data_IF_311208285444
#
_entry.id   IF_311208285444
#
_cell.length_a   1.000
_cell.length_b   1.000
_cell.length_c   1.000
_cell.angle_alpha   90.00
_cell.angle_beta   90.00
_cell.angle_gamma   90.00
#
_symmetry.space_group_name_H-M   'P 1'
#
loop_
_entity.id
_entity.type
_entity.pdbx_description
1 polymer ?
#
# COMPACT_ATOMS: atom_id res chain seq x y z
N UNK A 1 -37.41 -28.40 -27.79
CA UNK A 1 -36.45 -29.06 -27.45
C UNK A 1 -34.78 -29.26 -27.94
N UNK A 2 -35.33 -29.74 -28.98
CA UNK A 2 -33.89 -29.47 -29.94
C UNK A 2 -33.04 -27.75 -30.91
N UNK A 3 -33.80 -27.00 -29.97
CA UNK A 3 -33.24 -25.04 -30.32
C UNK A 3 -32.31 -25.04 -28.92
N UNK A 4 -32.66 -25.91 -27.99
CA UNK A 4 -31.46 -25.26 -26.54
C UNK A 4 -30.33 -26.19 -26.86
N UNK A 5 -30.75 -27.46 -27.26
CA UNK A 5 -29.71 -28.57 -27.67
C UNK A 5 -28.64 -28.26 -28.74
N UNK A 6 -28.97 -27.29 -29.50
CA UNK A 6 -28.36 -26.71 -30.73
C UNK A 6 -27.55 -25.03 -30.20
N UNK A 7 -27.87 -24.24 -29.33
CA UNK A 7 -27.87 -23.59 -28.85
C UNK A 7 -26.36 -23.62 -27.65
N UNK A 8 -26.74 -24.90 -27.00
CA UNK A 8 -25.45 -25.27 -25.82
C UNK A 8 -24.26 -25.99 -27.04
N UNK A 9 -24.66 -26.51 -27.76
CA UNK A 9 -23.24 -26.66 -28.71
C UNK A 9 -22.78 -25.63 -29.44
N UNK A 10 -23.17 -24.59 -29.84
CA UNK A 10 -22.37 -23.31 -30.30
C UNK A 10 -21.70 -23.01 -29.20
N UNK A 11 -22.53 -22.30 -27.84
CA UNK A 11 -21.20 -21.77 -27.14
C UNK A 11 -20.01 -22.82 -26.76
N UNK A 12 -19.92 -24.42 -26.57
CA UNK A 12 -18.82 -25.30 -26.46
C UNK A 12 -18.03 -25.03 -27.53
N UNK A 13 -18.66 -24.72 -28.80
CA UNK A 13 -17.68 -24.66 -29.76
C UNK A 13 -16.82 -23.75 -30.00
N UNK A 14 -18.14 -22.42 -29.62
CA UNK A 14 -16.79 -20.82 -29.22
C UNK A 14 -15.42 -21.33 -28.01
N UNK A 15 -16.15 -22.25 -26.96
CA UNK A 15 -15.18 -21.98 -25.42
C UNK A 15 -13.79 -22.73 -26.30
N UNK A 16 -13.98 -23.80 -26.58
CA UNK A 16 -13.11 -24.63 -27.03
C UNK A 16 -12.18 -23.97 -28.19
N UNK A 17 -12.95 -23.06 -29.30
CA UNK A 17 -11.87 -22.51 -30.14
C UNK A 17 -11.09 -21.15 -29.02
N UNK A 18 -11.41 -20.90 -28.03
CA UNK A 18 -11.35 -19.65 -26.91
C UNK A 18 -9.86 -19.97 -26.54
N UNK A 19 -10.33 -21.21 -26.06
CA UNK A 19 -9.15 -22.18 -25.02
C UNK A 19 -8.04 -22.98 -26.34
N UNK A 20 -7.88 -22.75 -27.74
CA UNK A 20 -7.39 -23.37 -28.33
C UNK A 20 -6.21 -22.03 -28.84
N UNK A 21 -6.83 -20.82 -28.40
CA UNK A 21 -6.18 -19.59 -28.79
C UNK A 21 -5.47 -19.17 -27.94
N UNK A 22 -6.08 -19.39 -26.43
CA UNK A 22 -5.31 -19.39 -25.13
C UNK A 22 -4.22 -20.12 -25.14
N UNK A 23 -3.71 -21.56 -25.60
CA UNK A 23 -3.37 -22.42 -25.49
C UNK A 23 -2.23 -22.24 -26.45
N UNK A 24 -2.49 -21.63 -27.72
CA UNK A 24 -1.25 -21.28 -29.05
C UNK A 24 -0.57 -20.01 -28.18
N UNK A 25 -1.01 -18.91 -27.81
CA UNK A 25 -0.94 -17.74 -26.65
C UNK A 25 0.18 -18.38 -25.47
N UNK A 26 -0.20 -19.12 -25.30
CA UNK A 26 0.70 -19.88 -23.66
C UNK A 26 1.96 -20.30 -24.32
N UNK A 27 2.19 -21.25 -25.59
CA UNK A 27 2.86 -21.83 -26.31
C UNK A 27 4.06 -20.97 -27.16
N UNK A 28 3.31 -20.23 -27.25
CA UNK A 28 4.82 -18.75 -27.96
C UNK A 28 5.35 -18.44 -27.18
N UNK A 29 4.54 -17.80 -25.75
CA UNK A 29 5.03 -17.16 -24.46
C UNK A 29 6.35 -18.23 -24.15
N UNK A 30 6.43 -19.86 -23.76
CA UNK A 30 7.08 -20.32 -22.92
C UNK A 30 8.37 -20.56 -24.28
N UNK A 31 7.94 -20.60 -25.92
CA UNK A 31 9.09 -20.83 -26.16
C UNK A 31 10.01 -19.61 -26.26
N UNK A 32 9.08 -18.26 -26.53
CA UNK A 32 10.12 -17.25 -26.28
C UNK A 32 11.01 -16.86 -24.61
N UNK A 33 10.23 -17.50 -23.84
CA UNK A 33 11.05 -17.61 -22.69
C UNK A 33 12.40 -18.18 -22.73
N UNK A 34 12.19 -19.33 -23.43
CA UNK A 34 13.43 -21.07 -23.54
C UNK A 34 14.16 -20.41 -24.05
N UNK A 35 13.75 -19.12 -25.39
CA UNK A 35 15.16 -18.53 -26.45
C UNK A 35 15.94 -17.38 -25.57
N UNK A 36 14.96 -17.04 -24.50
CA UNK A 36 15.76 -15.61 -23.76
C UNK A 36 17.04 -17.02 -22.53
N UNK A 37 16.14 -17.70 -21.94
CA UNK A 37 17.11 -18.69 -21.26
C UNK A 37 18.20 -18.83 -21.80
N UNK A 38 18.33 -19.76 -23.25
CA UNK A 38 19.46 -19.65 -23.63
C UNK A 38 20.20 -18.34 -23.92
N UNK A 39 19.81 -17.60 -24.16
CA UNK A 39 20.73 -16.24 -24.84
C UNK A 39 21.66 -15.77 -23.34
N UNK A 40 20.86 -16.02 -22.47
CA UNK A 40 21.86 -16.04 -20.99
C UNK A 40 22.48 -16.96 -20.90
N UNK A 41 22.65 -17.71 -20.89
CA UNK A 41 23.02 -19.06 -20.47
C UNK A 41 24.30 -18.88 -21.73
N UNK A 42 24.15 -18.39 -22.91
CA UNK A 42 25.17 -18.33 -24.17
C UNK A 42 26.39 -17.29 -23.37
N UNK A 43 25.72 -15.99 -22.94
CA UNK A 43 26.20 -14.90 -21.95
C UNK A 43 26.96 -15.21 -20.94
N UNK A 44 26.66 -15.89 -20.15
CA UNK A 44 26.97 -16.54 -18.86
C UNK A 44 28.40 -17.25 -18.94
N UNK A 45 28.43 -18.18 -20.20
CA UNK A 45 29.50 -18.88 -20.64
C UNK A 45 30.66 -18.34 -21.34
N UNK A 46 29.85 -17.07 -22.20
CA UNK A 46 30.87 -16.20 -22.79
C UNK A 46 31.68 -15.28 -21.26
N UNK A 47 31.21 -14.83 -20.22
CA UNK A 47 31.61 -14.01 -19.55
C UNK A 47 32.65 -15.38 -18.80
N UNK A 48 32.30 -16.71 -18.43
CA UNK A 48 33.25 -17.01 -17.81
C UNK A 48 34.70 -17.89 -18.28
N UNK A 49 34.59 -17.50 -19.78
CA UNK A 49 35.74 -17.46 -20.98
C UNK A 49 36.70 -16.62 -20.99
N UNK A 50 36.55 -15.09 -20.67
CA UNK A 50 36.91 -14.11 -20.39
C UNK A 50 38.17 -14.07 -19.22
N UNK A 51 37.05 -14.64 -18.12
CA UNK A 51 37.47 -14.99 -16.56
C UNK A 51 38.97 -15.79 -16.49
N UNK A 52 38.72 -16.64 -17.33
CA UNK A 52 40.18 -17.69 -17.57
C UNK A 52 41.18 -17.22 -18.86
N UNK A 53 41.22 -16.23 -19.20
CA UNK A 53 41.80 -15.34 -20.20
C UNK A 53 42.69 -14.50 -19.71
N UNK A 54 42.73 -14.06 -18.55
CA UNK A 54 43.03 -12.42 -17.77
C UNK A 54 43.92 -12.85 -16.68
N UNK A 55 45.15 -13.17 -16.61
CA UNK A 55 45.84 -13.40 -15.12
C UNK A 55 45.98 -12.14 -14.05
N UNK A 56 45.81 -12.83 -13.00
CA UNK A 56 46.47 -12.41 -11.58
C UNK A 56 46.48 -11.51 -10.60
N UNK A 57 46.06 -10.19 -11.29
CA UNK A 57 46.00 -9.41 -10.67
C UNK A 57 44.91 -8.31 -10.15
N UNK A 58 43.86 -8.80 -11.34
CA UNK A 58 42.99 -7.61 -10.98
C UNK A 58 41.72 -8.68 -10.65
N UNK A 59 42.02 -10.05 -10.23
CA UNK A 59 40.94 -10.76 -9.70
C UNK A 59 40.75 -10.58 -7.68
N UNK A 60 41.63 -10.31 -7.02
CA UNK A 60 41.15 -9.49 -5.77
C UNK A 60 40.22 -8.47 -5.65
N UNK A 61 40.54 -7.01 -6.27
CA UNK A 61 39.61 -6.35 -6.11
C UNK A 61 38.35 -6.77 -6.78
N UNK A 62 38.21 -7.10 -7.84
CA UNK A 62 36.75 -8.02 -8.23
C UNK A 62 36.40 -8.69 -7.47
N UNK A 63 36.70 -9.67 -6.87
CA UNK A 63 36.13 -10.45 -5.74
C UNK A 63 35.94 -9.86 -4.78
N UNK A 64 36.44 -8.73 -3.65
CA UNK A 64 36.22 -8.00 -3.07
C UNK A 64 34.79 -7.09 -3.45
N UNK A 65 34.37 -6.47 -4.95
CA UNK A 65 33.56 -5.72 -5.65
C UNK A 65 32.24 -7.28 -5.29
N UNK A 66 32.63 -8.01 -6.06
CA UNK A 66 31.55 -9.12 -6.26
C UNK A 66 30.85 -9.79 -4.67
N UNK A 67 31.88 -9.41 -3.46
CA UNK A 67 31.67 -10.19 -1.74
C UNK A 67 30.90 -8.64 -1.88
N UNK A 68 30.94 -7.62 -2.26
CA UNK A 68 30.03 -6.56 -1.71
C UNK A 68 28.91 -6.57 -2.56
N UNK A 69 29.10 -7.18 -3.44
CA UNK A 69 27.84 -7.12 -4.98
C UNK A 69 26.64 -8.30 -4.56
N UNK A 70 27.03 -9.60 -3.50
CA UNK A 70 26.73 -10.66 -3.45
C UNK A 70 25.25 -9.98 -2.65
N UNK A 71 23.80 -10.25 -3.33
CA UNK A 71 22.66 -9.93 -2.14
C UNK A 71 22.60 -11.16 -1.10
N UNK A 72 22.71 -10.44 -0.07
CA UNK A 72 23.08 -10.63 1.39
C UNK A 72 21.58 -11.70 1.02
N UNK A 73 21.91 -13.33 1.06
CA UNK A 73 20.87 -14.49 1.41
C UNK A 73 20.26 -13.53 2.51
N UNK A 74 18.68 -13.43 2.85
CA UNK A 74 17.78 -12.89 3.63
C UNK A 74 18.13 -14.14 5.17
N UNK A 75 19.04 -13.74 5.49
CA UNK A 75 19.09 -14.02 7.33
C UNK A 75 17.76 -14.30 7.61
N UNK A 76 17.24 -15.20 7.99
CA UNK A 76 16.86 -15.96 8.70
C UNK A 76 16.70 -15.53 10.31
N UNK A 77 17.24 -14.37 10.62
CA UNK A 77 17.87 -13.91 12.02
C UNK A 77 16.79 -13.13 12.54
N UNK A 78 16.11 -14.12 13.96
CA UNK A 78 15.74 -13.61 15.23
C UNK A 78 15.28 -12.32 15.05
N UNK A 79 14.06 -11.49 14.91
CA UNK A 79 13.11 -10.35 15.02
C UNK A 79 13.86 -9.18 15.65
N UNK A 80 15.09 -9.10 15.59
CA UNK A 80 15.34 -7.81 16.50
C UNK A 80 13.97 -6.72 15.30
N UNK A 81 13.03 -6.02 16.17
CA UNK A 81 12.70 -5.27 16.09
C UNK A 81 13.10 -4.01 15.95
N UNK A 82 13.19 -4.17 14.33
CA UNK A 82 14.02 -2.98 13.75
C UNK A 82 12.81 -1.08 14.20
N UNK A 83 13.83 -0.65 15.13
CA UNK A 83 12.57 0.29 15.53
C UNK A 83 13.19 1.50 13.55
N UNK A 84 12.94 0.94 12.60
CA UNK A 84 12.50 1.81 11.43
C UNK A 84 10.79 2.83 11.62
N UNK A 85 11.89 3.86 10.76
CA UNK A 85 10.08 5.04 11.23
C UNK A 85 10.28 5.53 9.56
N UNK A 86 9.65 5.84 9.42
CA UNK A 86 9.32 6.59 8.07
C UNK A 86 8.57 7.81 7.63
N UNK A 87 8.91 9.09 6.86
CA UNK A 87 8.44 10.40 7.43
C UNK A 87 6.67 10.24 6.75
N UNK A 88 5.80 10.75 7.85
CA UNK A 88 4.45 10.56 7.28
C UNK A 88 3.69 11.73 5.70
N UNK A 89 5.18 12.19 5.72
CA UNK A 89 4.79 13.69 4.49
C UNK A 89 5.15 14.87 5.27
N UNK A 90 4.72 14.96 6.45
CA UNK A 90 4.72 16.01 7.29
C UNK A 90 5.69 16.54 8.36
N UNK A 91 6.36 17.14 8.72
CA UNK A 91 7.38 17.01 9.04
C UNK A 91 7.22 17.38 10.56
N UNK A 92 6.48 18.47 10.96
CA UNK A 92 5.78 18.45 12.19
C UNK A 92 4.85 16.88 13.07
N UNK A 93 4.28 16.27 11.98
CA UNK A 93 3.67 14.93 12.54
C UNK A 93 5.01 13.66 12.95
N UNK A 94 6.30 13.85 11.86
CA UNK A 94 7.24 13.28 12.13
C UNK A 94 7.98 13.33 13.39
N UNK A 95 8.08 14.86 13.67
CA UNK A 95 8.57 15.47 14.89
C UNK A 95 7.28 14.82 16.52
N UNK A 96 6.29 14.72 15.96
CA UNK A 96 5.42 14.42 17.32
C UNK A 96 5.48 13.02 16.92
N UNK A 97 5.78 12.33 16.41
CA UNK A 97 5.98 10.94 16.32
C UNK A 97 7.84 10.29 16.84
N UNK A 98 8.36 11.54 16.83
CA UNK A 98 9.87 11.18 17.07
C UNK A 98 11.03 10.29 16.02
N UNK A 99 10.25 10.59 15.02
CA UNK A 99 11.09 10.25 13.82
C UNK A 99 10.35 9.84 12.76
N UNK A 100 8.68 9.91 12.82
CA UNK A 100 8.11 9.26 11.86
C UNK A 100 6.67 8.18 12.45
N UNK A 101 6.41 7.63 10.97
CA UNK A 101 5.01 6.39 11.19
C UNK A 101 6.15 5.17 11.53
N UNK A 102 6.04 4.23 12.24
CA UNK A 102 6.69 3.28 12.35
C UNK A 102 6.42 2.06 11.54
N UNK A 103 7.66 1.31 11.43
CA UNK A 103 7.25 -0.06 10.22
C UNK A 103 7.94 -1.35 10.88
N UNK A 104 6.88 -2.29 11.07
CA UNK A 104 5.54 -2.27 10.39
C UNK A 104 4.52 -1.96 11.92
N UNK A 105 3.52 -1.09 11.23
CA UNK A 105 2.56 -0.35 11.86
C UNK A 105 1.10 -0.43 11.45
N UNK A 106 0.02 -0.01 11.81
CA UNK A 106 -1.57 -0.47 11.73
C UNK A 106 -1.65 0.76 12.38
N UNK A 107 -2.01 1.90 11.60
CA UNK A 107 -2.57 3.38 12.18
C UNK A 107 -3.95 3.85 11.61
N UNK A 108 -4.97 3.84 12.74
CA UNK A 108 -5.79 4.61 12.69
C UNK A 108 -6.12 6.13 12.31
N UNK A 109 -6.71 6.93 11.19
CA UNK A 109 -6.54 8.22 11.20
C UNK A 109 -8.09 8.76 11.76
N UNK A 110 -8.63 8.32 12.58
CA UNK A 110 -10.33 9.12 13.25
C UNK A 110 -10.46 10.28 13.38
N UNK A 111 -11.63 10.65 12.67
CA UNK A 111 -12.04 12.03 13.04
C UNK A 111 -13.53 12.25 12.08
N UNK A 112 -14.24 13.19 12.58
CA UNK A 112 -15.54 13.43 11.94
C UNK A 112 -15.02 14.23 10.16
N UNK A 113 -15.98 14.18 9.89
CA UNK A 113 -15.90 14.74 7.83
C UNK A 113 -14.73 15.93 8.30
N UNK A 114 -14.72 15.98 6.66
CA UNK A 114 -14.24 17.49 6.83
C UNK A 114 -12.63 17.90 7.57
N UNK A 115 -12.02 16.73 8.80
CA UNK A 115 -11.36 17.05 9.48
C UNK A 115 -9.48 17.01 8.26
N UNK A 116 -8.49 17.20 9.05
CA UNK A 116 -7.51 17.20 8.09
C UNK A 116 -6.55 15.73 7.80
N UNK A 117 -7.13 14.77 8.58
CA UNK A 117 -7.18 13.25 8.07
C UNK A 117 -7.12 12.42 6.67
N UNK A 118 -7.95 13.36 6.12
CA UNK A 118 -7.70 12.70 4.62
C UNK A 118 -5.95 13.40 4.04
N UNK A 119 -6.09 14.55 4.70
CA UNK A 119 -4.83 15.67 3.81
C UNK A 119 -3.49 14.67 4.46
N UNK A 120 -3.50 14.12 5.55
CA UNK A 120 -2.71 12.88 6.06
C UNK A 120 -2.33 11.90 5.38
N UNK A 121 -3.43 11.85 5.19
CA UNK A 121 -3.17 10.35 4.40
C UNK A 121 -2.82 10.39 2.82
N UNK A 122 -3.01 11.45 2.04
CA UNK A 122 -2.80 11.81 0.83
C UNK A 122 -1.27 12.12 0.96
N UNK A 123 -0.98 13.12 1.68
CA UNK A 123 0.26 13.31 2.09
C UNK A 123 1.29 12.42 2.78
N UNK A 124 0.96 11.49 3.27
CA UNK A 124 1.81 9.79 3.43
C UNK A 124 2.05 9.28 2.23
N UNK A 125 0.80 9.26 1.15
CA UNK A 125 0.95 8.91 -0.67
C UNK A 125 1.83 9.66 -1.20
N UNK A 126 1.68 10.72 -0.96
CA UNK A 126 2.82 11.33 -2.02
C UNK A 126 4.43 11.74 -1.39
N UNK A 127 4.91 11.10 0.16
CA UNK A 127 6.64 11.25 0.58
C UNK A 127 6.22 9.77 -0.03
N UNK A 128 5.42 8.78 0.16
CA UNK A 128 6.13 7.49 -0.77
C UNK A 128 6.60 7.44 -1.98
N UNK A 129 5.93 8.27 -2.88
CA UNK A 129 6.60 8.48 -4.40
C UNK A 129 8.01 9.34 -4.19
N UNK A 130 8.09 10.52 -3.47
CA UNK A 130 9.22 11.14 -3.18
C UNK A 130 10.32 10.36 -2.38
N UNK A 131 10.05 9.56 -1.48
CA UNK A 131 11.14 8.49 -1.04
C UNK A 131 11.36 7.23 -2.00
N UNK A 132 11.00 6.92 -3.34
CA UNK A 132 10.54 6.13 -4.18
C UNK A 132 10.49 4.75 -3.61
N UNK A 133 9.35 4.80 -2.65
CA UNK A 133 8.67 3.31 -1.38
C UNK A 133 7.32 3.30 -2.35
N UNK A 134 6.70 1.68 -2.36
CA UNK A 134 5.86 1.83 -3.40
C UNK A 134 4.71 2.00 -1.87
N UNK A 135 3.30 2.38 -2.61
CA UNK A 135 2.40 2.71 -1.90
C UNK A 135 1.14 1.96 -2.54
N UNK A 136 0.59 1.12 -2.06
CA UNK A 136 -0.94 0.33 -2.18
C UNK A 136 -1.61 1.34 -1.77
N UNK A 137 -3.14 1.75 -2.40
CA UNK A 137 -4.39 2.15 -2.35
C UNK A 137 -5.42 1.14 -2.21
N UNK A 138 -6.00 1.23 -1.04
CA UNK A 138 -7.26 0.52 -1.33
C UNK A 138 -8.32 1.52 -1.15
N UNK A 139 -9.28 1.80 -2.20
CA UNK A 139 -10.57 2.51 -2.04
C UNK A 139 -11.84 1.97 -2.30
N UNK A 140 -12.52 2.31 -0.73
CA UNK A 140 -13.84 1.80 -0.86
C UNK A 140 -14.71 2.72 -0.82
N UNK A 141 -14.10 4.06 -0.91
CA UNK A 141 -15.53 4.86 -0.49
C UNK A 141 -14.76 6.24 -1.32
N UNK A 142 -13.53 5.96 -2.04
CA UNK A 142 -13.20 7.92 -2.81
C UNK A 142 -12.83 7.05 -4.52
N UNK A 143 -12.99 7.96 -5.39
CA UNK A 143 -12.92 7.85 -6.58
C UNK A 143 -11.07 7.64 -6.68
N UNK A 144 -10.74 6.52 -7.71
CA UNK A 144 -9.57 7.06 -7.56
C UNK A 144 -9.08 8.11 -8.76
N UNK A 145 -9.40 9.05 -9.37
CA UNK A 145 -9.58 10.28 -10.02
C UNK A 145 -9.05 11.31 -9.09
N UNK A 146 -9.67 11.07 -8.37
CA UNK A 146 -9.86 12.02 -6.35
C UNK A 146 -8.62 11.85 -5.68
N UNK A 147 -8.02 10.40 -5.62
CA UNK A 147 -7.11 10.30 -4.99
C UNK A 147 -5.91 10.85 -5.43
N UNK A 148 -5.99 10.47 -7.25
CA UNK A 148 -4.46 10.96 -7.75
C UNK A 148 -4.17 12.23 -8.07
N UNK A 149 -5.59 12.92 -8.08
CA UNK A 149 -5.67 14.88 -8.10
C UNK A 149 -4.85 15.17 -6.90
N UNK A 150 -5.59 14.62 -5.22
CA UNK A 150 -5.13 15.10 -4.00
C UNK A 150 -3.71 14.91 -4.13
N UNK A 151 -2.92 13.60 -4.33
CA UNK A 151 -1.55 13.23 -4.49
C UNK A 151 -1.09 14.05 -5.45
N UNK A 152 -1.52 14.18 -6.77
CA UNK A 152 -0.94 15.00 -7.86
C UNK A 152 -0.28 16.86 -7.03
N UNK A 153 -1.59 17.63 -6.37
CA UNK A 153 -1.41 18.69 -5.52
C UNK A 153 -0.76 18.87 -4.49
N UNK A 154 -0.55 17.82 -3.61
CA UNK A 154 0.50 17.78 -2.38
C UNK A 154 2.31 17.28 -3.37
N UNK A 155 2.23 16.86 -4.74
CA UNK A 155 3.47 16.78 -5.23
C UNK A 155 3.97 18.10 -5.52
N UNK A 156 3.11 19.01 -6.13
CA UNK A 156 3.41 19.95 -6.76
C UNK A 156 3.12 19.73 -8.04
N UNK A 157 2.34 18.84 -8.47
CA UNK A 157 2.70 18.46 -10.09
C UNK A 157 1.11 18.58 -10.88
N UNK A 158 1.15 17.87 -12.47
CA UNK A 158 0.11 17.60 -12.71
C UNK A 158 -0.65 16.41 -12.46
N UNK A 159 -2.01 15.91 -12.69
CA UNK A 159 -2.52 14.82 -12.21
C UNK A 159 -1.97 13.84 -13.23
N UNK A 160 -2.05 14.19 -14.08
CA UNK A 160 -1.38 12.89 -15.54
C UNK A 160 0.53 12.22 -15.32
N UNK A 161 1.01 13.23 -14.56
CA UNK A 161 2.26 12.59 -13.38
C UNK A 161 1.72 11.70 -12.90
N UNK A 162 1.03 11.59 -12.44
CA UNK A 162 0.51 10.43 -11.03
C UNK A 162 0.47 8.93 -11.86
N UNK A 163 0.00 9.44 -13.37
CA UNK A 163 0.05 7.88 -13.72
C UNK A 163 0.88 7.07 -14.19
N UNK A 164 1.79 8.38 -14.55
CA UNK A 164 3.41 7.51 -14.27
C UNK A 164 3.97 6.76 -13.16
N UNK A 165 3.87 7.50 -12.22
CA UNK A 165 3.97 6.63 -11.39
C UNK A 165 3.08 5.13 -10.96
N UNK A 166 2.01 5.19 -11.44
CA UNK A 166 1.51 4.22 -11.59
C UNK A 166 1.89 3.08 -12.67
N UNK A 167 2.61 3.28 -13.75
CA UNK A 167 3.01 2.67 -14.73
C UNK A 167 4.19 2.33 -13.91
N UNK A 168 5.26 2.95 -13.54
CA UNK A 168 6.51 2.03 -12.39
C UNK A 168 5.99 1.55 -11.65
N UNK A 169 5.00 1.53 -10.89
CA UNK A 169 4.20 0.59 -9.94
C UNK A 169 4.50 0.97 -8.84
N UNK A 170 5.15 2.29 -9.10
CA UNK A 170 4.86 3.10 -7.24
C UNK A 170 3.61 3.27 -6.62
N UNK A 171 2.79 3.80 -7.08
CA UNK A 171 1.48 3.94 -6.58
C UNK A 171 0.46 2.03 -7.07
N UNK A 172 -0.22 1.25 -6.37
CA UNK A 172 -0.58 0.60 -6.93
C UNK A 172 -2.35 0.80 -6.22
N UNK A 173 -3.33 0.11 -7.11
CA UNK A 173 -4.96 0.46 -7.18
C UNK A 173 -5.64 -0.87 -6.24
N UNK A 174 -6.19 -0.95 -5.05
CA UNK A 174 -7.24 -1.94 -5.07
C UNK A 174 -8.43 -0.80 -5.56
N UNK A 175 -9.39 -1.57 -6.43
CA UNK A 175 -10.61 -0.41 -6.59
C UNK A 175 -11.98 -1.05 -6.08
N UNK A 176 -12.24 -0.83 -5.08
CA UNK A 176 -13.67 -1.29 -4.69
C UNK A 176 -14.75 -0.37 -4.71
N UNK A 177 -14.64 1.32 -4.51
CA UNK A 177 -15.37 1.94 -5.09
C UNK A 177 -15.98 2.32 -6.35
N UNK A 178 -15.33 1.67 -7.27
CA UNK A 178 -15.81 2.38 -8.92
C UNK A 178 -16.88 1.35 -9.25
N UNK A 179 -16.92 -0.55 -8.74
CA UNK A 179 -18.09 -1.34 -9.21
C UNK A 179 -18.97 -0.97 -8.32
N UNK A 180 -19.06 -0.42 -7.17
CA UNK A 180 -20.33 0.10 -5.64
C UNK A 180 -21.02 1.05 -6.36
N UNK A 181 -20.37 2.25 -7.09
CA UNK A 181 -21.53 3.02 -8.14
C UNK A 181 -21.32 2.84 -9.82
N UNK A 182 -21.19 1.56 -9.69
CA UNK A 182 -21.31 0.67 -11.35
C UNK A 182 -20.37 1.73 -12.50
N UNK A 183 -19.19 2.08 -11.84
CA UNK A 183 -18.30 2.93 -12.94
C UNK A 183 -17.44 1.82 -13.46
N UNK A 184 -16.32 2.39 -14.62
CA UNK A 184 -15.47 1.81 -14.59
C UNK A 184 -14.41 2.80 -13.75
N UNK A 185 -13.20 1.85 -13.32
CA UNK A 185 -12.34 2.41 -12.86
C UNK A 185 -11.65 3.19 -13.78
N UNK A 186 -10.67 4.51 -13.09
CA UNK A 186 -10.24 5.60 -13.65
C UNK A 186 -8.70 4.96 -13.93
N UNK A 187 -8.36 3.92 -13.37
CA UNK A 187 -7.05 3.01 -13.21
C UNK A 187 -7.18 1.88 -14.31
N UNK A 188 -6.02 1.51 -15.37
CA UNK A 188 -5.91 0.90 -15.66
C UNK A 188 -5.45 -0.34 -15.44
N UNK A 189 -4.67 -0.10 -14.38
CA UNK A 189 -3.89 -1.19 -13.38
C UNK A 189 -3.98 -1.64 -11.95
N UNK A 190 -5.62 -1.23 -11.55
CA UNK A 190 -6.26 -1.04 -10.68
C UNK A 190 -6.12 -2.81 -10.24
N UNK A 191 -6.50 -3.01 -9.29
CA UNK A 191 -7.26 -4.31 -9.15
C UNK A 191 -8.63 -4.16 -8.41
N UNK A 192 -9.27 -4.58 -9.25
CA UNK A 192 -10.54 -4.32 -9.06
C UNK A 192 -11.68 -5.28 -8.61
N UNK A 193 -12.24 -5.20 -7.46
CA UNK A 193 -13.06 -5.92 -6.74
C UNK A 193 -14.74 -5.87 -6.50
N UNK A 194 -15.04 -6.61 -7.13
CA UNK A 194 -16.47 -6.61 -7.81
C UNK A 194 -17.70 -6.20 -6.46
N UNK A 195 -16.83 -6.51 -5.57
CA UNK A 195 -17.73 -6.12 -4.34
C UNK A 195 -17.12 -6.13 -2.82
N UNK A 196 -17.67 -4.84 -2.21
CA UNK A 196 -17.01 -4.96 -0.35
C UNK A 196 -17.41 -5.99 -0.08
N UNK A 197 -18.59 -7.16 -0.16
CA UNK A 197 -18.76 -7.81 0.65
C UNK A 197 -17.63 -9.23 0.18
N UNK A 198 -16.97 -9.34 -0.82
CA UNK A 198 -15.56 -9.91 -0.58
C UNK A 198 -14.35 -9.59 0.15
N UNK A 199 -14.40 -10.13 1.35
CA UNK A 199 -13.64 -9.57 2.06
C UNK A 199 -12.04 -10.53 1.50
N UNK A 200 -12.10 -11.91 1.39
CA UNK A 200 -11.38 -13.13 0.69
C UNK A 200 -10.52 -12.60 -0.51
N UNK A 201 -11.62 -11.90 -1.27
CA UNK A 201 -10.64 -10.99 -2.87
C UNK A 201 -9.93 -9.83 -2.20
N UNK A 202 -10.41 -9.02 -1.40
CA UNK A 202 -9.63 -7.53 -1.03
C UNK A 202 -8.69 -8.11 -0.26
N UNK A 203 -8.62 -9.09 0.42
CA UNK A 203 -7.08 -9.56 0.92
C UNK A 203 -6.18 -10.41 0.21
N UNK A 204 -6.96 -11.03 -0.99
CA UNK A 204 -5.85 -11.79 -1.57
C UNK A 204 -5.53 -10.40 -2.81
N UNK A 205 -6.35 -9.54 -3.43
CA UNK A 205 -5.81 -8.73 -4.27
C UNK A 205 -4.42 -7.80 -3.46
N UNK A 206 -4.87 -7.65 -2.01
CA UNK A 206 -3.36 -6.86 -1.64
C UNK A 206 -2.67 -7.99 -1.55
N UNK A 207 -2.21 -9.07 -1.01
CA UNK A 207 -1.66 -10.31 -0.99
C UNK A 207 -0.87 -10.10 -2.01
N UNK A 208 -1.39 -10.50 -3.62
CA UNK A 208 -0.84 -9.87 -4.40
C UNK A 208 -0.07 -8.91 -5.03
N UNK A 209 -0.07 -7.57 -4.79
CA UNK A 209 0.36 -6.37 -4.92
C UNK A 209 1.68 -6.38 -3.95
N UNK A 210 1.29 -6.38 -2.92
CA UNK A 210 2.88 -6.65 -1.79
C UNK A 210 3.52 -7.78 -1.70
N UNK A 211 2.88 -9.32 -2.52
CA UNK A 211 4.04 -10.25 -3.14
C UNK A 211 5.36 -9.87 -4.18
N UNK A 212 4.49 -9.01 -5.02
CA UNK A 212 5.13 -8.20 -6.10
C UNK A 212 6.19 -7.23 -5.37
N UNK A 213 5.52 -6.38 -4.53
CA UNK A 213 6.70 -5.14 -4.05
C UNK A 213 7.61 -5.85 -3.15
N UNK A 214 7.70 -7.05 -2.62
CA UNK A 214 8.61 -6.66 -1.68
C UNK A 214 9.73 -8.01 -1.78
N UNK A 215 9.74 -8.15 -3.40
CA UNK A 215 11.00 -8.84 -4.19
C UNK A 215 11.62 -8.11 -4.34
N UNK A 216 11.35 -6.60 -4.34
CA UNK A 216 12.60 -5.73 -4.81
C UNK A 216 12.42 -4.53 -3.62
N UNK A 217 11.52 -4.48 -2.79
CA UNK A 217 12.06 -3.10 -1.69
C UNK A 217 11.48 -3.97 -0.41
N UNK A 218 11.97 -3.30 0.77
CA UNK A 218 12.39 -4.00 1.77
C UNK A 218 10.87 -3.75 2.93
N UNK A 219 10.27 -2.92 2.28
CA UNK A 219 8.59 -2.61 3.17
C UNK A 219 8.24 -1.59 2.30
N UNK A 220 6.91 -1.49 2.41
CA UNK A 220 5.95 -0.42 1.81
C UNK A 220 5.12 0.19 2.37
N UNK A 221 4.49 1.01 1.88
CA UNK A 221 3.12 1.92 2.64
C UNK A 221 1.62 1.56 2.00
N UNK A 222 0.91 1.64 2.69
CA UNK A 222 -0.60 1.00 2.34
C UNK A 222 -1.47 2.68 3.12
N UNK A 223 -2.40 3.13 2.22
CA UNK A 223 -3.19 3.58 2.53
C UNK A 223 -4.74 3.14 2.27
N UNK A 224 -5.93 2.92 3.14
CA UNK A 224 -7.04 2.47 3.54
C UNK A 224 -7.72 3.55 3.18
N UNK A 225 -8.30 3.72 2.17
CA UNK A 225 -9.72 4.72 2.17
C UNK A 225 -11.16 4.13 1.47
N UNK A 226 -11.90 3.72 2.70
CA UNK A 226 -12.10 3.86 4.20
C UNK A 226 -12.20 2.66 4.48
N UNK A 227 -12.22 2.05 6.16
CA UNK A 227 -12.90 0.96 7.11
C UNK A 227 -14.09 1.70 7.24
N UNK A 228 -15.05 2.73 7.29
CA UNK A 228 -16.21 3.20 7.27
C UNK A 228 -16.88 2.80 6.80
N UNK A 229 -16.51 2.37 4.93
CA UNK A 229 -17.27 1.68 4.34
C UNK A 229 -17.79 0.35 4.44
N UNK A 230 -16.99 -0.39 5.43
CA UNK A 230 -17.16 -1.87 5.81
C UNK A 230 -18.31 -1.64 6.79
N UNK A 231 -18.03 -1.05 7.83
CA UNK A 231 -18.84 -1.13 9.32
C UNK A 231 -19.99 -1.32 8.80
N UNK A 232 -21.31 -0.56 8.11
CA UNK A 232 -22.45 -0.76 7.78
C UNK A 232 -22.78 -1.78 7.28
N UNK A 233 -21.88 -2.51 6.37
CA UNK A 233 -22.05 -3.74 5.40
C UNK A 233 -21.82 -5.32 5.89
N UNK A 234 -21.36 -5.54 7.29
CA UNK A 234 -20.93 -6.43 8.05
C UNK A 234 -21.86 -6.27 9.47
N UNK A 235 -22.31 -7.68 10.37
CA UNK A 235 -22.01 -7.82 11.42
C UNK A 235 -20.78 -7.43 12.64
N UNK A 236 -20.72 -6.65 13.44
CA UNK A 236 -19.58 -6.19 14.03
C UNK A 236 -18.46 -7.69 14.43
N UNK A 237 -18.68 -9.13 14.61
CA UNK A 237 -18.30 -9.61 14.77
C UNK A 237 -17.39 -10.53 13.66
N UNK A 238 -18.31 -10.10 12.19
CA UNK A 238 -16.95 -10.19 10.92
C UNK A 238 -15.87 -9.54 10.32
N UNK A 239 -16.50 -8.10 10.69
CA UNK A 239 -15.54 -6.80 10.59
C UNK A 239 -14.70 -7.36 11.37
N UNK A 240 -14.90 -6.97 12.82
CA UNK A 240 -13.28 -7.24 13.94
C UNK A 240 -12.58 -8.30 13.47
N UNK A 241 -12.96 -9.26 12.89
CA UNK A 241 -12.75 -10.68 12.65
C UNK A 241 -11.42 -10.31 11.40
N UNK A 242 -12.04 -9.77 10.33
CA UNK A 242 -11.70 -9.57 9.04
C UNK A 242 -10.06 -7.97 9.80
N UNK A 243 -10.77 -7.32 9.89
CA UNK A 243 -9.73 -6.12 10.85
C UNK A 243 -8.36 -7.19 11.23
N UNK A 244 -9.07 -7.80 12.29
CA UNK A 244 -7.68 -8.41 12.72
C UNK A 244 -6.80 -9.34 12.00
N UNK A 245 -7.29 -9.60 11.34
CA UNK A 245 -6.94 -10.84 10.21
C UNK A 245 -5.61 -9.84 8.90
N UNK A 246 -6.41 -8.98 9.31
CA UNK A 246 -5.69 -7.65 7.89
C UNK A 246 -4.60 -7.49 8.31
N UNK A 247 -5.15 -6.81 9.44
CA UNK A 247 -3.72 -5.96 10.29
C UNK A 247 -2.40 -6.84 10.59
N UNK A 248 -2.75 -8.13 11.26
CA UNK A 248 -1.28 -8.97 11.33
C UNK A 248 -0.91 -9.30 10.03
N UNK A 249 -1.59 -9.11 8.96
CA UNK A 249 -1.18 -10.19 7.83
C UNK A 249 -0.12 -8.59 7.07
N UNK A 250 -0.63 -7.35 7.51
CA UNK A 250 0.35 -5.80 7.16
C UNK A 250 1.59 -6.06 7.94
N UNK A 251 1.33 -6.53 9.34
CA UNK A 251 2.85 -6.62 10.05
C UNK A 251 3.34 -7.59 10.12
N UNK A 252 2.84 -8.53 9.28
CA UNK A 252 3.92 -9.77 8.93
C UNK A 252 4.51 -9.61 7.27
N UNK A 253 4.18 -8.74 6.99
CA UNK A 253 4.62 -8.65 5.47
C UNK A 253 5.28 -7.02 5.56
N UNK A 254 5.97 -6.16 6.51
CA UNK A 254 6.23 -4.79 6.97
C UNK A 254 5.99 -3.50 6.45
N UNK A 255 4.56 -3.55 6.47
CA UNK A 255 3.75 -2.58 5.89
C UNK A 255 3.44 -1.73 6.56
N UNK A 256 3.62 -0.19 6.68
CA UNK A 256 3.51 0.78 7.27
C UNK A 256 2.06 1.36 6.66
N UNK A 257 1.10 0.88 7.62
CA UNK A 257 0.20 1.10 6.75
C UNK A 257 -1.13 2.41 7.72
N UNK A 258 -1.88 3.12 7.10
CA UNK A 258 -2.48 4.07 7.63
C UNK A 258 -4.07 3.91 6.92
N UNK A 259 -5.38 4.21 8.34
CA UNK A 259 -6.67 3.57 7.78
C UNK A 259 -7.46 4.68 7.80
N UNK A 260 -8.25 5.01 6.94
CA UNK A 260 -9.17 6.21 7.12
C UNK A 260 -10.52 5.37 8.12
N UNK A 261 -11.21 6.85 9.13
CA UNK A 261 -11.90 6.16 9.80
C UNK A 261 -12.98 7.26 10.38
N UNK A 262 -14.13 7.54 9.60
CA UNK A 262 -15.26 8.57 9.74
C UNK A 262 -15.67 8.49 11.12
N UNK A 263 -16.04 9.40 12.22
CA UNK A 263 -16.59 9.64 13.61
C UNK A 263 -17.99 9.70 13.38
N UNK A 264 -18.40 9.54 13.82
CA UNK A 264 -20.16 9.54 14.20
C UNK A 264 -21.04 8.62 13.47
N UNK A 265 -20.33 7.54 12.56
CA UNK A 265 -20.93 6.71 11.62
C UNK A 265 -21.85 5.18 12.53
N UNK A 266 -21.01 4.98 13.57
CA UNK A 266 -20.70 4.07 14.27
C UNK A 266 -20.65 4.18 15.69
N UNK A 267 -21.03 2.95 16.85
CA UNK A 267 -21.28 3.09 18.14
C UNK A 267 -19.54 3.04 18.39
N UNK A 268 -19.49 4.07 19.34
CA UNK A 268 -18.19 4.16 20.01
C UNK A 268 -17.46 2.95 20.79
N UNK A 269 -17.94 1.86 20.84
CA UNK A 269 -17.51 0.49 21.13
C UNK A 269 -16.91 -0.20 19.75
N UNK A 270 -17.49 0.38 18.95
CA UNK A 270 -16.67 -0.12 17.24
C UNK A 270 -15.40 0.42 17.45
N UNK A 271 -15.21 1.80 17.74
CA UNK A 271 -14.05 2.45 17.49
C UNK A 271 -13.29 1.89 19.11
N UNK A 272 -13.72 1.67 19.80
CA UNK A 272 -12.82 1.16 20.44
C UNK A 272 -12.50 -0.22 20.48
N UNK A 273 -12.99 -0.92 19.82
CA UNK A 273 -12.38 -2.28 19.07
C UNK A 273 -11.62 -2.42 18.20
N UNK A 274 -11.75 -1.52 17.41
CA UNK A 274 -10.70 -1.23 16.42
C UNK A 274 -9.89 -0.54 16.86
N UNK A 275 -9.57 0.49 17.60
CA UNK A 275 -8.40 1.16 18.00
C UNK A 275 -7.39 -0.22 18.92
N UNK A 276 -8.00 -1.15 19.74
CA UNK A 276 -6.92 -2.25 20.50
C UNK A 276 -6.60 -3.54 19.11
N UNK A 277 -7.07 -3.47 18.26
CA UNK A 277 -6.43 -4.16 17.02
C UNK A 277 -5.66 -3.60 16.03
N UNK A 278 -5.66 -1.98 16.34
CA UNK A 278 -4.58 -1.21 15.64
C UNK A 278 -3.00 -1.24 16.62
N UNK A 279 -2.38 -0.10 15.85
CA UNK A 279 -0.48 -0.27 17.09
C UNK A 279 -0.73 1.22 17.38
N UNK A 280 -1.50 2.07 16.95
CA UNK A 280 -2.36 3.32 17.62
C UNK A 280 -3.16 3.87 16.83
N UNK A 281 -3.54 4.88 17.28
CA UNK A 281 -4.76 6.16 16.76
C UNK A 281 -4.54 7.61 16.38
N UNK A 282 -4.41 8.02 15.43
CA UNK A 282 -4.09 9.34 15.28
C UNK A 282 -5.59 10.16 15.27
N UNK A 283 -6.34 10.64 16.43
CA UNK A 283 -7.59 11.17 15.97
C UNK A 283 -7.73 12.52 16.27
N UNK A 284 -8.55 12.75 15.38
CA UNK A 284 -8.57 14.44 14.34
C UNK A 284 -10.06 15.18 15.62
N UNK A 285 -10.39 16.04 16.09
CA UNK A 285 -11.20 16.80 16.56
C UNK A 285 -11.48 18.04 15.81
N UNK A 286 -13.18 18.58 15.48
CA UNK A 286 -12.84 19.89 15.30
C UNK A 286 -13.48 20.94 16.74
N UNK A 287 -13.17 21.79 16.99
CA UNK A 287 -13.83 22.44 18.00
C UNK A 287 -13.66 24.17 18.14
N UNK A 288 -14.42 24.90 18.25
CA UNK A 288 -15.00 26.04 17.73
C UNK A 288 -14.25 26.71 16.01
N UNK A 289 -14.03 25.97 15.52
CA UNK A 289 -13.64 26.12 13.97
C UNK A 289 -12.10 25.94 14.04
N UNK A 290 -11.39 25.28 14.89
CA UNK A 290 -10.26 24.69 15.04
C UNK A 290 -10.15 23.46 14.73
N UNK A 291 -8.80 22.79 14.34
CA UNK A 291 -8.76 21.54 14.37
C UNK A 291 -7.65 21.01 15.31
N UNK A 292 -7.75 19.67 15.21
CA UNK A 292 -6.61 19.37 16.82
C UNK A 292 -6.86 17.84 16.54
N UNK A 293 -4.92 17.70 16.60
CA UNK A 293 -4.84 16.12 16.73
C UNK A 293 -4.26 15.66 18.21
N UNK A 294 -4.61 14.51 17.84
CA UNK A 294 -3.94 13.79 19.66
C UNK A 294 -3.53 12.27 18.76
N UNK A 295 -2.13 12.05 18.94
CA UNK A 295 -2.17 10.64 19.16
C UNK A 295 -2.31 9.44 20.51
N UNK A 296 -2.73 8.55 20.13
CA UNK A 296 -3.38 7.39 21.15
C UNK A 296 -2.82 6.25 20.59
N UNK A 297 -1.97 5.20 21.73
CA UNK A 297 -1.71 4.20 21.17
C UNK A 297 -0.02 3.70 21.16
N UNK A 298 0.05 4.75 20.05
CA UNK A 298 1.84 4.54 19.94
C UNK A 298 2.69 4.80 20.71
N UNK A 299 3.51 3.94 21.34
CA UNK A 299 4.67 4.20 22.08
C UNK A 299 5.67 5.06 21.34
N UNK A 300 6.07 6.36 22.59
CA UNK A 300 7.32 7.05 21.96
C UNK A 300 6.75 8.11 21.66
N UNK A 301 6.41 8.86 21.90
CA UNK A 301 5.63 9.84 21.33
C UNK A 301 5.63 11.18 21.85
N UNK A 302 5.77 12.72 21.14
CA UNK A 302 6.31 13.72 21.92
C UNK A 302 5.17 14.31 23.08
N UNK A 303 4.50 13.98 22.75
CA UNK A 303 3.17 14.36 23.65
C UNK A 303 1.96 13.85 23.46
N UNK A 304 0.93 13.57 24.33
CA UNK A 304 -0.32 12.85 24.07
C UNK A 304 -1.43 13.94 24.61
N UNK A 305 -0.84 15.10 24.24
CA UNK A 305 -2.50 16.47 24.14
C UNK A 305 -2.55 16.42 23.22
N UNK A 306 -3.29 17.19 23.11
CA UNK A 306 -4.32 17.60 21.22
C UNK A 306 -3.36 18.65 21.39
N UNK A 307 -2.98 18.37 19.91
CA UNK A 307 -1.93 19.28 19.10
C UNK A 307 -2.81 20.34 18.14
N UNK A 308 -2.87 22.08 18.00
CA UNK A 308 -3.73 22.25 17.31
C UNK A 308 -3.26 22.07 15.54
N UNK A 309 -4.01 22.01 14.57
CA UNK A 309 -3.64 21.46 13.20
C UNK A 309 -3.91 23.15 12.76
N UNK A 310 -2.48 23.48 11.49
CA UNK A 310 -3.17 24.57 11.12
C UNK A 310 -3.20 23.89 9.26
N UNK A 311 -4.43 24.10 8.63
CA UNK A 311 -4.18 24.18 6.89
C UNK A 311 -4.62 25.55 6.35
N UNK A 312 -3.02 25.96 6.05
CA UNK A 312 -2.89 27.00 5.32
C UNK A 312 -2.60 27.18 3.88
N UNK A 313 -3.29 27.38 2.71
CA UNK A 313 -3.04 27.23 1.37
C UNK A 313 -3.00 25.56 1.52
N UNK A 314 -3.38 24.59 1.86
CA UNK A 314 -3.83 23.30 1.91
C UNK A 314 -2.56 22.42 1.89
N UNK A 315 -1.70 22.93 2.58
CA UNK A 315 -0.25 22.55 3.84
C UNK A 315 -0.94 22.23 5.32
N UNK A 316 -0.95 21.27 5.49
CA UNK A 316 -1.04 20.31 6.76
C UNK A 316 -0.04 20.81 7.49
N UNK A 317 0.06 21.26 8.80
CA UNK A 317 0.73 21.98 9.80
C UNK A 317 0.23 21.81 11.24
N UNK A 318 1.07 21.53 11.80
CA UNK A 318 0.94 21.72 13.31
C UNK A 318 1.63 22.39 14.31
N UNK A 319 0.66 22.75 15.62
CA UNK A 319 1.26 23.92 16.18
C UNK A 319 2.43 23.64 17.42
N UNK A 320 2.71 24.26 17.81
CA UNK A 320 3.86 24.15 19.03
C UNK A 320 3.60 22.88 19.77
N UNK A 321 4.13 22.21 19.93
CA UNK A 321 3.83 21.49 21.48
C UNK A 321 5.27 21.61 22.34
N UNK A 322 4.61 22.20 23.55
CA UNK A 322 5.88 22.16 24.86
C UNK A 322 6.26 21.04 24.59
N UNK A 323 7.34 20.92 25.41
CA UNK A 323 7.91 19.68 25.94
C UNK A 323 7.41 19.68 27.25
N UNK A 324 6.90 19.15 27.77
CA UNK A 324 6.14 18.51 29.58
C UNK A 324 7.70 17.60 29.57
N UNK A 325 8.53 18.02 30.43
CA UNK A 325 9.56 16.92 31.00
C UNK A 325 8.59 16.59 31.76
N UNK A 326 8.61 15.15 31.76
CA UNK A 326 8.31 14.51 33.02
C UNK A 326 9.03 14.35 34.13
N UNK A 327 9.04 14.72 35.18
CA UNK A 327 9.79 14.70 36.63
C UNK A 327 9.36 13.54 36.82
#
# INVERSE_FOLDING_TARGET
MWEKVLMESTDLSLKISELQQIRESLEKQIKLAEEKKKEVESLLQGLVKVENASGTQKTEEAKRALELAKPTQPMVSTVQRTNLKISSGVPKVDELLLGGVPVPSNIVLFGAPFTSKDILGTNFVANSIKENIPVIIVSADRDISQIKYDTARNLNVEPEVVDGFEDEGLIRFVDIYSKSIQTQSPSKKAIIVDSISNLSVILKSIEVLETEILKTYPYYRMLFISLTAFVPQFEEKVFMKFTQQFTQKRKASRCAALYLLEDGLFDQKVFETISYIMDGTIEFKLVNSRQYLKVVGLPNVRTREWVEVYNKNQTFDLGSFSLERVR
#
